data_IF_690957178848
#
_entry.id   IF_690957178848
#
_cell.length_a   1.000
_cell.length_b   1.000
_cell.length_c   1.000
_cell.angle_alpha   90.00
_cell.angle_beta   90.00
_cell.angle_gamma   90.00
#
_symmetry.space_group_name_H-M   'P 1'
#
loop_
_entity.id
_entity.type
_entity.pdbx_description
1 polymer ?
#
# COMPACT_ATOMS: atom_id res chain seq x y z
N UNK A 1 -3.29 -4.12 -2.57
CA UNK A 1 -2.79 -2.65 -3.49
C UNK A 1 -3.48 -1.81 -2.20
N UNK A 2 -2.13 -1.40 -1.77
CA UNK A 2 -1.97 -0.07 -0.90
C UNK A 2 -2.91 1.21 -1.09
N UNK A 3 -3.77 1.72 -0.48
CA UNK A 3 -4.53 2.64 -1.03
C UNK A 3 -3.41 4.15 -1.48
N UNK A 4 -2.20 4.09 -1.13
CA UNK A 4 -1.23 4.53 -1.56
C UNK A 4 -0.70 4.65 -3.28
N UNK A 5 -0.90 3.57 -3.52
CA UNK A 5 -0.33 2.70 -4.55
C UNK A 5 -1.58 3.18 -5.96
N UNK A 6 -3.18 3.36 -5.51
CA UNK A 6 -3.89 3.63 -6.65
C UNK A 6 -4.00 5.12 -6.17
N UNK A 7 -3.84 5.45 -5.17
CA UNK A 7 -4.08 7.26 -5.21
C UNK A 7 -2.70 7.47 -6.08
N UNK A 8 -1.36 7.42 -6.08
CA UNK A 8 -0.45 7.35 -7.12
C UNK A 8 -0.36 7.26 -8.66
N UNK A 9 -1.03 6.03 -8.70
CA UNK A 9 -1.57 5.69 -10.24
C UNK A 9 -2.76 6.75 -10.56
N UNK A 10 -3.55 7.39 -9.90
CA UNK A 10 -4.75 8.15 -9.95
C UNK A 10 -4.45 9.18 -10.61
N UNK A 11 -3.29 9.96 -9.46
CA UNK A 11 -2.68 11.26 -10.10
C UNK A 11 -2.06 11.40 -11.21
N UNK A 12 -1.32 9.95 -11.32
CA UNK A 12 -0.54 10.13 -12.74
C UNK A 12 -1.35 10.12 -13.62
N UNK A 13 -2.45 9.10 -13.76
CA UNK A 13 -3.14 8.67 -14.71
C UNK A 13 -4.21 10.61 -15.37
N UNK A 14 -4.59 11.30 -14.17
CA UNK A 14 -4.49 12.50 -14.03
C UNK A 14 -3.90 13.60 -14.81
N UNK A 15 -2.98 13.37 -14.54
CA UNK A 15 -1.90 14.17 -14.98
C UNK A 15 -1.26 14.03 -16.61
N UNK A 16 -0.99 12.88 -17.16
CA UNK A 16 -1.21 12.45 -17.96
C UNK A 16 -2.78 12.35 -19.20
N UNK A 17 -3.95 12.25 -18.69
CA UNK A 17 -4.72 12.77 -19.62
C UNK A 17 -5.13 14.15 -19.54
N UNK A 18 -4.48 15.00 -18.77
CA UNK A 18 -4.33 16.30 -18.94
C UNK A 18 -3.41 17.06 -20.08
N UNK A 19 -2.04 16.28 -19.74
CA UNK A 19 -0.89 16.79 -20.93
C UNK A 19 -1.22 16.29 -22.23
N UNK A 20 -1.91 15.17 -22.38
CA UNK A 20 -2.51 14.63 -23.81
C UNK A 20 -3.07 15.82 -24.77
N UNK A 21 -4.05 16.10 -24.55
CA UNK A 21 -4.75 17.39 -25.22
C UNK A 21 -4.18 18.87 -25.10
N UNK A 22 -2.75 19.36 -23.76
CA UNK A 22 -2.31 20.18 -24.38
C UNK A 22 -1.36 20.38 -25.04
N UNK A 23 -0.55 18.96 -25.65
CA UNK A 23 0.61 18.45 -26.25
C UNK A 23 0.40 18.48 -27.46
N UNK A 24 -0.65 17.86 -28.02
CA UNK A 24 -1.55 17.79 -29.13
C UNK A 24 -2.21 19.14 -30.26
N UNK A 25 -3.17 19.31 -28.82
CA UNK A 25 -4.19 20.56 -29.32
C UNK A 25 -4.47 21.46 -28.51
N UNK A 26 -2.95 22.37 -28.45
CA UNK A 26 -3.10 23.52 -27.53
C UNK A 26 -3.79 24.58 -28.09
N UNK A 27 -3.87 24.82 -29.00
CA UNK A 27 -4.56 25.79 -29.36
C UNK A 27 -6.21 25.82 -29.32
N UNK A 28 -6.86 24.61 -29.56
CA UNK A 28 -7.73 24.28 -29.11
C UNK A 28 -8.44 24.46 -27.42
N UNK A 29 -7.47 24.50 -27.27
CA UNK A 29 -7.57 24.59 -25.07
C UNK A 29 -7.68 25.70 -25.22
N UNK A 30 -6.45 26.78 -25.45
CA UNK A 30 -6.20 27.96 -24.88
C UNK A 30 -7.99 28.83 -26.35
N UNK A 31 -8.36 28.31 -26.74
CA UNK A 31 -9.51 29.62 -27.64
C UNK A 31 -10.79 28.40 -27.42
N UNK A 32 -10.66 27.73 -26.21
CA UNK A 32 -11.53 27.82 -25.28
C UNK A 32 -12.05 28.19 -24.17
N UNK A 33 -10.74 28.22 -23.35
CA UNK A 33 -10.25 29.17 -22.12
C UNK A 33 -11.01 30.41 -22.30
N UNK A 34 -10.45 31.49 -23.91
CA UNK A 34 -10.45 32.43 -23.84
C UNK A 34 -11.70 32.96 -24.14
N UNK A 35 -12.44 33.93 -23.55
CA UNK A 35 -13.54 34.80 -23.59
C UNK A 35 -14.05 35.24 -24.69
N UNK A 36 -12.70 35.77 -24.85
CA UNK A 36 -13.08 36.92 -26.34
C UNK A 36 -12.09 35.70 -27.52
N UNK A 37 -12.76 35.86 -29.03
CA UNK A 37 -12.23 35.28 -29.79
C UNK A 37 -10.83 36.03 -30.42
N UNK A 38 -9.75 35.82 -29.62
CA UNK A 38 -8.99 36.56 -30.68
C UNK A 38 -7.62 35.71 -31.44
N UNK A 39 -6.38 36.19 -31.96
CA UNK A 39 -5.81 35.60 -32.51
C UNK A 39 -4.64 34.47 -31.64
N UNK A 40 -4.84 33.50 -31.26
CA UNK A 40 -3.78 32.55 -30.25
C UNK A 40 -1.76 32.59 -30.69
N UNK A 41 -1.31 33.57 -29.70
CA UNK A 41 -0.07 33.97 -29.81
C UNK A 41 1.25 32.96 -30.03
N UNK A 42 2.21 32.49 -30.57
CA UNK A 42 3.14 31.85 -30.58
C UNK A 42 3.68 31.31 -29.28
N UNK A 43 3.25 32.43 -28.42
CA UNK A 43 3.68 32.60 -26.55
C UNK A 43 3.07 31.01 -26.36
N UNK A 44 1.71 31.60 -25.97
CA UNK A 44 0.92 30.87 -25.44
C UNK A 44 0.55 29.29 -25.58
N UNK A 45 1.06 28.81 -27.38
CA UNK A 45 1.15 27.83 -27.53
C UNK A 45 2.69 27.09 -26.97
N UNK A 46 3.44 27.82 -27.04
CA UNK A 46 4.79 27.55 -26.37
C UNK A 46 4.85 27.01 -25.17
N UNK A 47 3.81 28.06 -24.38
CA UNK A 47 3.56 27.99 -22.99
C UNK A 47 2.92 26.82 -22.76
N UNK A 48 1.84 26.18 -23.48
CA UNK A 48 0.43 25.26 -23.05
C UNK A 48 1.60 23.95 -23.27
N UNK A 49 2.56 23.87 -24.39
CA UNK A 49 3.25 22.55 -25.10
C UNK A 49 4.52 22.84 -23.24
N UNK A 50 5.43 23.42 -23.02
CA UNK A 50 5.81 23.19 -22.04
C UNK A 50 5.58 22.72 -20.77
N UNK A 51 4.15 23.25 -20.73
CA UNK A 51 3.31 22.61 -19.19
C UNK A 51 2.82 21.16 -19.78
N UNK A 52 2.69 20.96 -20.92
CA UNK A 52 2.18 19.37 -20.48
C UNK A 52 3.39 18.58 -20.91
N UNK A 53 4.44 18.98 -21.03
CA UNK A 53 5.88 18.18 -20.96
C UNK A 53 6.00 18.50 -19.26
N UNK A 54 5.73 19.36 -18.66
CA UNK A 54 6.12 19.13 -17.29
C UNK A 54 5.52 18.56 -16.76
N UNK A 55 3.74 18.32 -16.77
CA UNK A 55 2.68 17.70 -16.57
C UNK A 55 3.62 15.99 -16.37
N UNK A 56 3.84 15.73 -18.12
CA UNK A 56 4.44 14.44 -18.04
C UNK A 56 5.45 13.66 -17.47
N UNK A 57 6.87 14.85 -17.21
CA UNK A 57 7.42 14.30 -16.21
C UNK A 57 7.38 14.51 -15.06
N UNK A 58 6.14 15.56 -14.72
CA UNK A 58 6.24 15.36 -13.38
C UNK A 58 5.02 14.01 -12.86
N UNK A 59 4.06 13.31 -13.51
CA UNK A 59 3.39 12.11 -13.89
C UNK A 59 4.40 11.26 -13.48
N UNK A 60 5.89 11.06 -14.31
CA UNK A 60 6.32 10.20 -14.24
C UNK A 60 7.44 10.14 -13.39
N UNK A 61 8.32 11.17 -12.48
CA UNK A 61 8.89 11.79 -11.39
C UNK A 61 7.63 11.15 -10.74
N UNK A 62 6.44 10.90 -10.27
CA UNK A 62 5.65 10.01 -9.42
C UNK A 62 5.52 9.05 -9.59
N UNK A 63 5.40 8.64 -10.30
CA UNK A 63 5.71 7.18 -10.67
C UNK A 63 6.30 6.16 -10.20
N UNK A 64 7.73 6.58 -10.30
CA UNK A 64 9.26 6.52 -10.21
C UNK A 64 9.38 6.30 -8.54
N UNK A 65 9.05 7.20 -7.83
CA UNK A 65 9.19 7.83 -6.81
C UNK A 65 8.49 7.33 -5.46
N UNK A 66 6.72 6.95 -5.96
CA UNK A 66 6.10 6.26 -5.19
C UNK A 66 6.41 4.84 -5.40
N UNK A 67 7.30 4.64 -5.91
CA UNK A 67 8.04 2.65 -5.96
C UNK A 67 6.93 1.80 -7.21
N UNK A 68 5.85 1.93 -7.60
CA UNK A 68 5.34 1.42 -8.19
C UNK A 68 6.54 0.58 -9.38
N UNK A 69 7.45 1.39 -9.81
CA UNK A 69 8.09 1.18 -11.03
C UNK A 69 9.79 0.66 -10.18
N UNK A 70 10.00 -0.52 -10.24
CA UNK A 70 11.66 -0.90 -9.36
C UNK A 70 12.82 0.13 -9.99
N UNK A 71 13.26 0.82 -9.25
CA UNK A 71 14.68 1.50 -9.71
C UNK A 71 15.65 0.60 -9.36
N UNK A 72 15.74 -0.54 -8.63
CA UNK A 72 16.71 -1.36 -8.94
C UNK A 72 16.40 -2.65 -8.02
N UNK A 73 17.02 -4.03 -8.76
CA UNK A 73 17.06 -5.26 -8.19
C UNK A 73 16.42 -5.69 -7.22
N UNK A 74 15.21 -5.48 -6.67
CA UNK A 74 14.83 -5.65 -5.67
C UNK A 74 13.15 -6.55 -5.93
N UNK A 75 13.76 -8.30 -6.83
CA UNK A 75 12.84 -9.10 -6.77
C UNK A 75 12.42 -10.14 -5.73
N UNK A 76 12.95 -9.52 -4.52
CA UNK A 76 12.20 -10.10 -2.96
C UNK A 76 11.04 -9.76 -3.46
N UNK A 77 10.14 -10.95 -3.45
CA UNK A 77 9.07 -10.94 -3.36
C UNK A 77 8.13 -10.86 -2.16
N UNK A 78 8.86 -10.62 -1.22
CA UNK A 78 8.23 -9.54 0.25
C UNK A 78 7.59 -8.72 0.54
N UNK A 79 7.04 -8.47 -0.63
CA UNK A 79 6.39 -6.99 -0.82
C UNK A 79 5.21 -6.63 0.20
N UNK A 80 5.62 -6.37 1.03
CA UNK A 80 4.83 -5.68 2.29
C UNK A 80 3.86 -4.44 1.80
N UNK A 81 3.37 -4.61 1.00
CA UNK A 81 2.54 -3.44 0.45
C UNK A 81 2.30 -1.64 1.58
N UNK A 82 2.96 -0.43 1.20
CA UNK A 82 2.91 0.57 2.14
C UNK A 82 4.18 1.45 2.10
N UNK A 83 3.72 3.13 2.57
CA UNK A 83 4.25 3.99 2.83
C UNK A 83 5.92 3.47 3.65
N UNK A 84 6.24 2.60 3.75
CA UNK A 84 7.14 2.15 5.40
C UNK A 84 8.28 1.44 4.52
N UNK A 85 8.51 1.13 3.06
CA UNK A 85 9.60 0.52 2.33
C UNK A 85 10.21 1.23 1.03
N UNK A 86 9.55 2.31 0.91
CA UNK A 86 10.64 3.40 0.26
C UNK A 86 10.40 4.71 0.82
N UNK A 87 11.13 5.20 1.57
CA UNK A 87 11.33 6.75 1.91
C UNK A 87 11.23 7.94 1.19
N UNK A 88 11.33 7.73 -0.11
CA UNK A 88 10.49 8.55 -0.60
C UNK A 88 8.62 8.36 -1.07
N UNK A 89 7.87 7.43 -0.40
CA UNK A 89 6.68 7.84 -0.92
C UNK A 89 6.34 8.88 -0.02
N UNK A 90 6.32 8.52 0.81
CA UNK A 90 5.90 9.80 2.15
C UNK A 90 5.79 11.24 1.12
N UNK A 91 6.95 11.96 1.35
CA UNK A 91 7.64 13.64 0.81
C UNK A 91 6.81 13.49 -0.54
N UNK A 92 6.77 12.45 -1.65
CA UNK A 92 5.98 12.50 -2.73
C UNK A 92 4.63 12.43 -2.78
N UNK A 93 3.93 11.85 -1.70
CA UNK A 93 2.35 12.01 -1.68
C UNK A 93 2.29 13.04 -0.92
N UNK A 94 3.04 14.17 0.02
CA UNK A 94 3.21 15.71 0.19
C UNK A 94 2.75 16.45 -0.72
N UNK A 95 3.99 16.15 -1.36
CA UNK A 95 3.84 16.63 -3.02
C UNK A 95 2.98 16.82 -3.73
N UNK A 96 2.66 15.97 -4.24
CA UNK A 96 1.30 15.64 -5.17
C UNK A 96 0.10 15.86 -4.53
N UNK A 97 -0.20 16.35 -3.14
CA UNK A 97 -1.27 16.27 -2.52
C UNK A 97 -1.16 17.77 -2.28
N UNK A 98 -0.43 18.62 -1.95
CA UNK A 98 -0.43 19.90 -1.64
C UNK A 98 -0.62 20.72 -3.38
N UNK A 99 0.45 19.70 -4.66
CA UNK A 99 -0.28 20.45 -6.09
C UNK A 99 -1.59 20.25 -6.21
N UNK A 100 -2.39 19.11 -6.03
CA UNK A 100 -3.82 19.15 -6.12
C UNK A 100 -4.49 20.11 -5.29
N UNK A 101 -4.14 20.34 -3.84
CA UNK A 101 -4.59 21.49 -3.21
C UNK A 101 -4.74 23.30 -3.79
N UNK A 102 -3.84 23.06 -4.22
CA UNK A 102 -3.09 24.39 -5.19
C UNK A 102 -3.97 24.52 -6.39
N UNK A 103 -4.01 23.72 -7.30
CA UNK A 103 -4.75 23.64 -8.37
C UNK A 103 -6.18 23.64 -8.17
N UNK A 104 -6.59 22.95 -7.20
CA UNK A 104 -8.41 23.12 -7.19
C UNK A 104 -8.41 24.46 -6.65
N UNK A 105 -7.69 25.34 -5.72
CA UNK A 105 -7.44 26.61 -4.88
C UNK A 105 -8.05 27.21 -6.11
N UNK A 106 -6.91 27.28 -7.32
CA UNK A 106 -6.75 28.01 -7.95
C UNK A 106 -7.84 27.91 -8.97
N UNK A 107 -8.87 27.21 -9.87
CA UNK A 107 -9.58 26.08 -10.93
C UNK A 107 -10.53 27.50 -9.70
N UNK A 108 -10.91 27.30 -8.49
CA UNK A 108 -11.82 27.26 -7.46
C UNK A 108 -11.90 29.12 -7.66
N UNK A 109 -11.24 29.61 -7.62
CA UNK A 109 -10.38 31.49 -7.92
C UNK A 109 -11.20 31.73 -9.26
N UNK A 110 -10.64 31.02 -10.12
CA UNK A 110 -11.50 31.08 -11.68
C UNK A 110 -12.57 30.73 -11.63
N UNK A 111 -13.78 30.42 -10.93
CA UNK A 111 -14.75 29.83 -11.39
C UNK A 111 -15.73 30.87 -10.78
N UNK A 112 -15.30 31.80 -9.89
CA UNK A 112 -16.16 32.88 -9.53
C UNK A 112 -16.65 33.83 -10.16
N UNK A 113 -15.75 34.03 -11.17
CA UNK A 113 -16.60 35.26 -12.68
C UNK A 113 -17.56 34.80 -13.47
N UNK A 114 -17.44 32.95 -13.68
CA UNK A 114 -18.12 32.36 -14.19
C UNK A 114 -18.41 30.95 -14.55
N UNK A 115 -19.49 30.53 -14.55
CA UNK A 115 -19.44 28.92 -14.68
C UNK A 115 -19.24 28.06 -15.47
N UNK A 116 -17.74 27.48 -15.64
CA UNK A 116 -17.91 26.68 -17.12
C UNK A 116 -17.09 25.16 -16.70
N UNK A 117 -18.43 23.98 -16.99
CA UNK A 117 -18.22 22.65 -17.13
C UNK A 117 -17.07 22.56 -17.13
N UNK A 118 -15.82 22.64 -18.22
CA UNK A 118 -14.59 22.23 -17.99
C UNK A 118 -13.38 22.66 -16.73
N UNK A 119 -13.90 23.89 -16.36
CA UNK A 119 -13.24 23.94 -14.85
C UNK A 119 -13.94 23.70 -13.68
N UNK A 120 -15.20 23.38 -13.61
CA UNK A 120 -16.05 22.63 -12.83
C UNK A 120 -15.53 21.13 -12.79
N UNK A 121 -15.68 20.60 -13.54
CA UNK A 121 -14.71 18.98 -14.20
C UNK A 121 -13.51 18.93 -13.15
N UNK A 122 -12.89 19.92 -13.67
CA UNK A 122 -11.18 19.96 -13.42
C UNK A 122 -10.96 20.04 -11.81
N UNK A 123 -12.05 20.90 -11.29
CA UNK A 123 -12.21 20.99 -9.59
C UNK A 123 -12.68 19.88 -8.46
N UNK A 124 -13.64 19.28 -9.21
CA UNK A 124 -14.32 17.97 -8.97
C UNK A 124 -13.28 16.87 -8.96
N UNK A 125 -12.51 16.56 -10.20
CA UNK A 125 -11.31 15.63 -9.75
C UNK A 125 -10.09 16.23 -9.14
N UNK A 126 -10.04 17.52 -9.00
CA UNK A 126 -8.60 18.03 -8.11
C UNK A 126 -8.80 17.47 -6.89
N UNK A 127 -9.96 18.15 -6.59
CA UNK A 127 -10.44 17.81 -4.91
C UNK A 127 -10.62 16.61 -4.61
N UNK A 128 -11.24 15.76 -5.04
CA UNK A 128 -11.28 14.65 -4.87
C UNK A 128 -9.84 13.87 -4.30
N UNK A 129 -8.68 14.06 -5.32
CA UNK A 129 -7.10 13.42 -5.56
C UNK A 129 -6.44 14.60 -4.32
N UNK A 130 -7.16 15.53 -3.81
CA UNK A 130 -6.93 16.11 -2.62
C UNK A 130 -7.18 15.16 -1.29
N UNK A 131 -8.47 15.56 -1.21
CA UNK A 131 -9.44 14.45 -0.09
C UNK A 131 -8.67 13.09 0.22
N UNK A 132 -8.43 12.22 -1.13
CA UNK A 132 -8.15 10.97 -0.71
C UNK A 132 -6.17 11.04 -0.17
N UNK A 133 -5.42 12.07 -1.29
CA UNK A 133 -4.24 12.12 -0.54
C UNK A 133 -4.17 12.72 0.88
N UNK A 134 -5.23 13.54 1.77
CA UNK A 134 -5.13 13.91 2.71
C UNK A 134 -5.59 12.57 3.25
N UNK A 135 -6.43 11.99 3.12
CA UNK A 135 -6.79 10.47 3.95
C UNK A 135 -5.47 9.37 4.09
N UNK A 136 -4.64 9.48 2.87
CA UNK A 136 -3.37 8.51 2.88
C UNK A 136 -2.65 9.43 4.00
N UNK A 137 -2.32 11.20 4.09
CA UNK A 137 -1.50 11.57 4.90
C UNK A 137 -1.91 10.59 6.11
N UNK A 138 -2.96 11.25 6.86
CA UNK A 138 -3.44 10.94 7.87
C UNK A 138 -3.53 9.21 8.17
N UNK A 139 -4.40 8.85 7.92
CA UNK A 139 -4.35 7.38 8.09
C UNK A 139 -3.28 6.32 7.48
N UNK A 140 -2.59 6.51 6.22
CA UNK A 140 -1.81 5.86 5.30
C UNK A 140 0.03 5.83 6.32
N UNK A 141 0.47 6.62 6.84
CA UNK A 141 1.47 6.83 8.03
C UNK A 141 1.26 5.99 9.41
N UNK A 142 -0.04 5.14 9.45
CA UNK A 142 -0.23 4.21 10.96
C UNK A 142 -0.18 3.23 10.13
N UNK A 143 0.93 2.85 9.41
CA UNK A 143 1.47 1.40 9.83
C UNK A 143 1.94 1.08 11.11
N UNK A 144 1.35 0.73 11.95
CA UNK A 144 1.64 1.35 13.47
C UNK A 144 2.87 0.38 13.85
N UNK A 145 3.83 1.33 14.55
CA UNK A 145 4.67 0.38 15.32
C UNK A 145 4.36 -0.52 16.56
N UNK A 146 3.40 -1.22 15.92
CA UNK A 146 2.77 -2.43 16.77
C UNK A 146 3.73 -3.42 17.48
N UNK A 147 4.01 -3.35 18.69
CA UNK A 147 5.35 -4.45 19.28
C UNK A 147 5.31 -5.87 18.88
N UNK A 148 5.96 -6.58 17.90
CA UNK A 148 6.15 -7.60 17.28
C UNK A 148 5.92 -8.55 18.74
N UNK A 149 6.06 -8.35 19.78
CA UNK A 149 6.00 -9.17 21.19
C UNK A 149 5.16 -9.08 21.97
N UNK A 150 4.07 -8.07 21.48
CA UNK A 150 2.56 -8.13 22.35
C UNK A 150 1.55 -7.48 21.37
N UNK A 151 0.92 -6.85 20.33
CA UNK A 151 1.00 -6.65 19.77
C UNK A 151 -0.12 -5.60 19.66
N UNK A 152 0.24 -4.95 21.02
CA UNK A 152 -0.37 -3.52 21.36
C UNK A 152 0.71 -2.28 20.17
N UNK A 153 -0.47 -1.39 20.34
CA UNK A 153 0.49 -0.10 19.46
C UNK A 153 0.78 0.98 20.50
N UNK A 154 2.32 0.79 20.33
CA UNK A 154 3.32 1.28 21.28
C UNK A 154 3.01 2.65 21.91
N UNK A 155 2.18 3.92 21.09
CA UNK A 155 1.71 5.16 21.07
C UNK A 155 0.85 5.50 22.49
N UNK A 156 -0.16 4.35 22.60
CA UNK A 156 -1.52 3.87 22.89
C UNK A 156 -1.84 3.70 24.38
N UNK A 157 -0.12 2.74 24.91
CA UNK A 157 -0.40 2.51 26.17
C UNK A 157 -0.24 3.26 27.20
N UNK A 158 0.06 4.51 26.94
CA UNK A 158 0.54 5.20 27.88
C UNK A 158 0.37 7.11 28.24
N UNK A 159 -0.77 7.06 27.19
CA UNK A 159 -1.70 8.49 27.84
C UNK A 159 -2.61 8.43 27.59
N UNK A 160 -4.02 9.18 28.14
CA UNK A 160 -3.06 10.17 29.08
C UNK A 160 -2.83 9.19 30.43
N UNK A 161 -3.11 7.93 30.64
CA UNK A 161 -3.01 7.05 32.21
C UNK A 161 -1.82 5.45 31.59
N UNK A 162 -0.49 5.50 31.95
CA UNK A 162 0.04 4.52 31.69
C UNK A 162 -0.90 2.99 32.79
N UNK A 163 -1.20 1.95 31.43
CA UNK A 163 -2.80 1.52 31.90
C UNK A 163 -1.50 -0.28 31.94
N UNK A 164 -0.23 -0.06 32.83
CA UNK A 164 0.57 -1.25 33.28
C UNK A 164 0.17 -2.45 33.28
N UNK A 165 -1.26 -2.87 33.74
CA UNK A 165 -2.12 -3.79 33.64
C UNK A 165 -2.30 -4.49 32.45
N UNK A 166 -2.89 -3.85 31.36
CA UNK A 166 -3.04 -4.58 29.90
C UNK A 166 -1.99 -4.87 29.05
N UNK A 167 -0.88 -4.50 29.03
CA UNK A 167 0.37 -4.80 29.05
C UNK A 167 1.03 -5.91 29.63
N UNK A 168 0.47 -6.02 30.67
CA UNK A 168 1.13 -7.57 31.74
C UNK A 168 0.20 -8.67 31.40
N UNK A 169 -2.08 -8.44 30.79
CA UNK A 169 -2.32 -9.16 30.48
C UNK A 169 -1.49 -10.21 29.19
N UNK A 170 -1.73 -8.99 28.10
CA UNK A 170 -1.33 -9.50 27.04
C UNK A 170 -0.11 -10.11 27.13
N UNK A 171 0.91 -9.78 27.93
CA UNK A 171 2.09 -10.35 27.67
C UNK A 171 1.94 -11.92 28.12
N UNK A 172 1.09 -12.10 29.24
CA UNK A 172 0.33 -12.99 30.17
C UNK A 172 -0.26 -14.35 29.28
N UNK A 173 -1.52 -13.58 28.02
CA UNK A 173 -1.72 -14.16 27.44
C UNK A 173 -1.31 -15.21 25.99
N UNK A 174 0.18 -14.61 25.79
CA UNK A 174 1.13 -14.70 24.89
C UNK A 174 2.07 -15.34 25.62
N UNK A 175 2.27 -15.38 26.36
CA UNK A 175 2.81 -16.57 27.12
C UNK A 175 2.11 -18.03 27.48
N UNK A 176 0.78 -18.27 27.86
CA UNK A 176 0.09 -19.07 28.00
C UNK A 176 -0.39 -19.55 26.78
N UNK A 177 -0.70 -19.00 25.44
CA UNK A 177 -0.75 -19.24 24.27
C UNK A 177 0.37 -20.10 23.71
N UNK A 178 1.61 -19.83 24.12
CA UNK A 178 2.72 -20.23 23.72
C UNK A 178 3.06 -21.81 24.41
N UNK A 179 2.84 -22.00 25.80
CA UNK A 179 2.98 -23.20 26.40
C UNK A 179 1.99 -23.91 26.24
N UNK A 180 0.40 -23.51 25.65
CA UNK A 180 -0.46 -24.70 25.10
C UNK A 180 -0.18 -24.90 23.56
N UNK A 181 0.38 -24.43 22.93
CA UNK A 181 1.37 -24.58 22.00
C UNK A 181 2.18 -25.41 21.94
N UNK A 182 3.57 -25.98 22.72
CA UNK A 182 4.39 -26.10 23.23
C UNK A 182 3.92 -27.66 23.71
N UNK A 183 2.90 -27.56 24.57
CA UNK A 183 2.02 -28.78 25.34
C UNK A 183 1.36 -29.93 24.01
N UNK A 184 0.56 -28.94 23.20
CA UNK A 184 0.15 -29.94 21.82
C UNK A 184 1.11 -30.23 20.90
N UNK A 185 2.25 -29.57 20.91
CA UNK A 185 3.33 -30.34 20.00
C UNK A 185 4.25 -31.26 20.97
N UNK A 186 3.90 -31.24 22.17
CA UNK A 186 4.23 -33.21 22.96
C UNK A 186 3.20 -33.82 23.47
N UNK A 187 2.29 -33.59 23.09
CA UNK A 187 1.54 -34.56 22.89
C UNK A 187 0.99 -35.54 21.70
N UNK A 188 0.88 -34.48 20.60
CA UNK A 188 1.28 -35.08 19.10
C UNK A 188 3.02 -36.01 19.07
N UNK A 189 3.77 -35.07 19.62
CA UNK A 189 4.98 -36.43 19.36
C UNK A 189 5.00 -37.45 20.39
N UNK A 190 4.15 -37.70 20.93
CA UNK A 190 4.52 -38.78 22.10
C UNK A 190 3.45 -39.56 21.35
N UNK A 191 2.26 -39.24 21.12
CA UNK A 191 1.17 -40.15 20.25
C UNK A 191 2.05 -40.61 18.66
N UNK A 192 3.14 -39.98 18.10
CA UNK A 192 3.55 -40.30 16.79
C UNK A 192 4.62 -41.43 17.66
N UNK A 193 5.35 -41.50 18.57
CA UNK A 193 6.12 -42.28 19.26
C UNK A 193 5.42 -43.85 19.61
N UNK A 194 4.33 -43.59 19.99
CA UNK A 194 3.42 -44.58 20.84
C UNK A 194 2.67 -45.65 19.37
N UNK A 195 2.64 -44.76 18.18
CA UNK A 195 2.34 -45.75 17.05
C UNK A 195 3.75 -46.43 16.49
N UNK A 196 4.42 -45.75 16.43
CA UNK A 196 5.54 -46.42 15.79
C UNK A 196 5.96 -47.56 17.01
N UNK A 197 6.27 -47.54 17.87
CA UNK A 197 6.18 -48.54 18.83
C UNK A 197 5.48 -49.80 18.87
N UNK A 198 3.89 -49.50 18.35
CA UNK A 198 3.28 -50.57 18.13
C UNK A 198 3.04 -50.79 16.81
N UNK A 199 3.73 -50.30 16.06
CA UNK A 199 3.83 -50.78 14.61
C UNK A 199 5.32 -51.90 14.32
N UNK A 200 6.33 -51.76 15.11
CA UNK A 200 7.82 -52.67 15.50
C UNK A 200 7.20 -53.65 15.95
N UNK A 201 6.43 -53.62 17.23
CA UNK A 201 5.97 -54.65 18.05
C UNK A 201 5.05 -56.07 17.39
N UNK A 202 4.18 -55.40 16.58
CA UNK A 202 3.15 -55.68 15.53
C UNK A 202 4.09 -56.88 14.41
N UNK A 203 5.15 -56.02 13.58
CA UNK A 203 6.34 -57.33 12.81
C UNK A 203 6.96 -57.68 13.41
N UNK A 204 7.84 -57.35 14.94
CA UNK A 204 8.39 -58.60 15.32
C UNK A 204 7.39 -59.87 16.38
N UNK A 205 6.36 -59.60 16.50
CA UNK A 205 5.26 -60.68 16.22
C UNK A 205 4.92 -61.62 15.07
N UNK A 206 4.99 -60.69 14.06
CA UNK A 206 4.74 -61.67 12.69
C UNK A 206 5.58 -62.60 12.38
N UNK A 207 7.15 -62.03 12.83
CA UNK A 207 8.46 -62.79 12.37
C UNK A 207 8.42 -64.06 13.29
N UNK A 208 8.16 -63.69 14.61
CA UNK A 208 8.01 -64.72 15.63
C UNK A 208 6.92 -66.10 15.12
N UNK A 209 5.94 -65.85 14.51
CA UNK A 209 4.73 -66.73 14.21
C UNK A 209 5.63 -66.82 12.41
N UNK A 210 6.16 -66.75 12.37
CA UNK A 210 7.00 -67.18 10.57
C UNK A 210 8.00 -67.93 11.23
N UNK A 211 9.01 -68.13 12.17
CA UNK A 211 10.15 -68.60 12.80
C UNK A 211 9.49 -69.81 13.59
N UNK A 212 8.50 -70.20 14.27
CA UNK A 212 7.83 -71.15 14.71
C UNK A 212 6.86 -71.60 13.59
N UNK A 213 6.62 -71.44 12.57
CA UNK A 213 5.85 -72.27 11.42
C UNK A 213 6.98 -72.93 10.75
N UNK A 214 8.25 -72.39 10.47
CA UNK A 214 9.53 -73.25 9.89
C UNK A 214 10.31 -74.00 10.90
N UNK A 215 9.94 -74.02 12.15
CA UNK A 215 10.31 -74.91 13.21
C UNK A 215 9.71 -76.33 13.34
N UNK A 216 8.07 -76.24 13.01
CA UNK A 216 7.54 -76.98 12.83
C UNK A 216 7.65 -78.07 11.52
N UNK A 217 8.03 -77.83 10.76
CA UNK A 217 8.36 -78.72 9.50
C UNK A 217 9.23 -79.46 9.20
N UNK A 218 10.37 -79.43 10.16
CA UNK A 218 11.57 -80.36 10.55
C UNK A 218 11.24 -81.58 11.15
#
# INVERSE_FOLDING_TARGET
MDVFHIYSLASAGYLAIQAVPLLFVPKIIVSILTSEPRRITGAETYLARSHALLLLAFAILNLLLSGIIPLANSWDDSAGDGLAKNPYSFPTLVVTTTYHALTAFYIYTQLTPGWSFALGAGLMFSSLLFCVGMWVIVFGSEKGRLSKTTGADKRTAGFPFANSESAKEIKKELKEKEKEREKSARESSKSSSSDKEKDKDKDRSKRRSVARALSSRA
#
